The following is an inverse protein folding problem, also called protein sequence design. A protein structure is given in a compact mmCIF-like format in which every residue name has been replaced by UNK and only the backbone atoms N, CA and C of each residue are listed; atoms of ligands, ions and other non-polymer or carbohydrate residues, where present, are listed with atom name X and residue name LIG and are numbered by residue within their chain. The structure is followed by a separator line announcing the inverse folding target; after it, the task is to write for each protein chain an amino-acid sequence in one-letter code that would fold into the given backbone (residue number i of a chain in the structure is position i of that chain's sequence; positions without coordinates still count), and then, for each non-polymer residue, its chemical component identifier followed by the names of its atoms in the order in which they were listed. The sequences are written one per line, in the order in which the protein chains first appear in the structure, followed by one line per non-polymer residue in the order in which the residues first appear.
data_IF_230553109005
#
_entry.id   IF_230553109005
#
_cell.length_a   1.000
_cell.length_b   1.000
_cell.length_c   1.000
_cell.angle_alpha   90.00
_cell.angle_beta   90.00
_cell.angle_gamma   90.00
#
_symmetry.space_group_name_H-M   'P 1'
#
loop_
_entity.id
_entity.type
_entity.pdbx_description
1 polymer ?
#
# COMPACT_ATOMS: atom_id res chain seq x y z
N UNK A 1 6.93 -0.20 11.52
CA UNK A 1 6.72 -1.71 12.35
C UNK A 1 7.35 -2.62 11.74
N UNK A 2 7.60 -3.38 13.30
CA UNK A 2 8.64 -4.77 12.89
C UNK A 2 8.11 -5.74 11.82
N UNK A 3 6.94 -6.22 12.10
CA UNK A 3 6.51 -6.68 10.98
C UNK A 3 7.01 -6.60 9.58
N UNK A 4 6.74 -5.29 9.30
CA UNK A 4 6.98 -4.56 7.35
C UNK A 4 8.06 -4.89 7.89
N UNK A 5 9.25 -4.47 8.40
CA UNK A 5 10.54 -4.82 8.65
C UNK A 5 11.42 -5.74 8.36
N UNK A 6 10.21 -6.57 9.08
CA UNK A 6 10.71 -8.53 8.54
C UNK A 6 10.56 -8.66 7.07
N UNK A 7 9.21 -8.28 6.23
CA UNK A 7 8.88 -8.52 5.49
C UNK A 7 10.33 -7.66 4.25
N UNK A 8 10.49 -6.25 4.73
CA UNK A 8 11.31 -6.32 3.58
C UNK A 8 12.73 -6.60 3.76
N UNK A 9 13.17 -7.45 4.92
CA UNK A 9 14.40 -8.03 4.98
C UNK A 9 14.10 -9.23 4.47
N UNK A 10 13.35 -10.00 3.74
CA UNK A 10 13.04 -11.29 3.25
C UNK A 10 12.65 -10.78 1.85
N UNK A 11 12.31 -9.96 1.51
CA UNK A 11 11.61 -9.62 0.12
C UNK A 11 11.71 -7.95 -0.08
N UNK A 12 12.93 -7.60 -0.25
CA UNK A 12 13.27 -5.68 -0.90
C UNK A 12 12.25 -5.13 -1.70
N UNK A 13 11.32 -5.58 -1.86
CA UNK A 13 9.94 -5.45 -2.84
C UNK A 13 9.85 -6.32 -4.14
N UNK A 14 9.25 -6.24 -4.84
CA UNK A 14 8.89 -7.56 -5.52
C UNK A 14 9.95 -6.94 -7.13
N UNK A 15 10.42 -8.26 -7.69
CA UNK A 15 11.32 -8.22 -9.29
C UNK A 15 10.03 -8.86 -10.18
N UNK A 16 9.25 -8.71 -10.19
CA UNK A 16 7.91 -9.65 -11.47
C UNK A 16 7.84 -8.29 -12.21
N UNK A 17 7.29 -7.83 -13.13
CA UNK A 17 6.93 -7.02 -14.19
C UNK A 17 5.27 -6.98 -14.23
N UNK A 18 4.80 -7.78 -12.92
CA UNK A 18 3.07 -8.11 -13.26
C UNK A 18 2.72 -8.09 -11.23
N UNK A 19 2.03 -6.81 -11.13
CA UNK A 19 1.78 -6.49 -10.02
C UNK A 19 1.36 -8.16 -8.92
N UNK A 20 1.59 -7.88 -7.87
CA UNK A 20 1.86 -8.86 -6.90
C UNK A 20 0.72 -8.99 -5.92
N UNK A 21 0.19 -7.69 -6.50
CA UNK A 21 -1.63 -7.86 -4.77
C UNK A 21 -2.11 -7.58 -6.44
N UNK A 22 -3.56 -7.02 -5.80
CA UNK A 22 -4.93 -6.82 -6.57
C UNK A 22 -4.60 -5.51 -7.23
N UNK A 23 -3.31 -5.68 -8.26
CA UNK A 23 -3.77 -4.52 -9.07
C UNK A 23 -2.12 -3.34 -8.22
N UNK A 24 -1.46 -4.15 -7.64
CA UNK A 24 -0.48 -3.40 -7.00
C UNK A 24 0.88 -4.09 -6.85
N UNK A 25 1.95 -3.28 -7.21
CA UNK A 25 2.89 -3.75 -7.25
C UNK A 25 3.53 -3.14 -5.81
N UNK A 26 4.79 -4.33 -5.17
CA UNK A 26 5.33 -4.49 -3.79
C UNK A 26 6.09 -3.39 -4.07
N UNK A 27 6.71 -2.36 -3.33
CA UNK A 27 7.91 -1.10 -3.57
C UNK A 27 9.27 -2.19 -2.73
N UNK A 28 10.04 -1.64 -3.45
CA UNK A 28 11.29 -1.81 -2.55
C UNK A 28 11.95 -0.99 -1.74
N UNK A 29 12.79 -0.82 -0.59
CA UNK A 29 12.64 0.56 -0.03
C UNK A 29 13.53 1.66 -0.62
N UNK A 30 13.91 1.22 -1.55
CA UNK A 30 14.33 2.81 -2.56
C UNK A 30 12.94 2.94 -3.32
N UNK A 31 12.15 2.38 -3.65
CA UNK A 31 10.59 2.64 -4.13
C UNK A 31 9.87 3.53 -3.01
N UNK A 32 9.78 2.88 -1.68
CA UNK A 32 9.38 3.40 -0.55
C UNK A 32 9.82 5.22 -0.22
N UNK A 33 10.87 5.30 -0.44
CA UNK A 33 11.57 6.03 0.19
C UNK A 33 11.61 7.29 -1.35
N UNK A 34 11.31 6.90 -2.51
CA UNK A 34 11.35 7.36 -3.56
C UNK A 34 9.97 8.24 -3.84
N UNK A 35 8.94 7.63 -3.37
CA UNK A 35 7.46 7.71 -3.50
C UNK A 35 6.95 8.61 -2.16
N UNK A 36 7.74 8.23 -1.27
CA UNK A 36 7.66 9.58 0.30
C UNK A 36 8.11 10.92 0.01
N UNK A 37 9.52 10.91 -1.02
CA UNK A 37 10.04 11.71 -1.24
C UNK A 37 9.11 12.60 -2.23
N UNK A 38 8.45 12.07 -3.25
CA UNK A 38 7.39 12.96 -4.39
C UNK A 38 6.61 13.72 -3.62
N UNK A 39 5.99 12.54 -2.35
CA UNK A 39 4.40 12.90 -1.99
C UNK A 39 4.79 14.16 -0.80
N UNK A 40 5.90 13.90 -0.46
CA UNK A 40 6.25 15.06 1.08
C UNK A 40 6.92 16.57 0.10
N UNK A 41 7.03 16.77 -0.89
CA UNK A 41 7.86 17.54 -2.05
C UNK A 41 6.36 18.09 -2.42
N UNK A 42 4.86 17.48 -2.98
CA UNK A 42 4.17 17.81 -3.63
C UNK A 42 3.13 18.58 -2.68
N UNK A 43 3.02 17.69 -1.43
CA UNK A 43 2.26 18.97 -0.57
C UNK A 43 3.10 19.94 0.40
N UNK A 44 4.30 20.36 -0.21
CA UNK A 44 4.72 21.93 -0.20
C UNK A 44 4.49 22.69 -1.29
N UNK A 45 3.60 22.25 -2.35
CA UNK A 45 3.40 23.25 -3.27
C UNK A 45 2.22 24.26 -2.90
N UNK A 46 2.13 25.27 -3.30
CA UNK A 46 0.91 26.06 -2.80
C UNK A 46 -0.74 25.20 -3.31
N UNK A 47 -0.60 24.61 -4.24
CA UNK A 47 -1.77 24.26 -4.63
C UNK A 47 -2.09 23.49 -3.89
N UNK A 48 -1.45 22.14 -3.01
CA UNK A 48 -1.70 21.78 -1.78
C UNK A 48 -2.02 21.82 -0.56
N UNK A 49 -2.38 23.31 -0.48
CA UNK A 49 -2.34 23.98 0.48
C UNK A 49 -3.65 24.40 1.36
N UNK A 50 -4.51 23.97 0.64
CA UNK A 50 -5.62 24.30 1.00
C UNK A 50 -6.82 22.25 0.92
N UNK A 51 -5.35 21.35 -0.01
CA UNK A 51 -6.39 19.90 0.75
C UNK A 51 -6.40 19.21 1.62
N UNK A 52 -7.14 18.55 2.14
CA UNK A 52 -7.48 17.51 3.08
C UNK A 52 -8.04 16.37 2.67
N UNK A 53 -7.90 15.47 3.54
CA UNK A 53 -8.94 14.12 3.28
C UNK A 53 -10.23 13.76 3.58
N UNK A 54 -11.27 13.29 3.17
CA UNK A 54 -12.29 12.62 3.48
C UNK A 54 -11.85 11.19 4.41
N UNK A 55 -11.41 10.91 5.53
CA UNK A 55 -10.66 9.85 5.87
C UNK A 55 -12.02 9.29 6.96
N UNK A 56 -11.69 7.68 6.87
CA UNK A 56 -12.44 6.91 7.49
C UNK A 56 -12.08 6.99 9.17
N UNK A 57 -12.66 6.90 10.09
CA UNK A 57 -12.42 6.44 11.68
C UNK A 57 -11.22 6.28 12.25
N UNK A 58 -10.09 7.24 12.66
CA UNK A 58 -8.90 6.49 12.92
C UNK A 58 -7.79 7.69 12.24
N UNK A 59 -8.19 7.54 10.90
CA UNK A 59 -7.37 8.31 9.92
C UNK A 59 -7.29 9.86 10.16
N UNK A 60 -6.31 10.27 10.03
CA UNK A 60 -6.27 12.20 10.32
C UNK A 60 -6.33 12.70 9.03
N UNK A 61 -7.24 13.83 9.01
CA UNK A 61 -7.78 14.40 7.56
C UNK A 61 -6.35 14.90 6.73
N UNK A 62 -5.68 14.30 6.38
CA UNK A 62 -4.60 15.24 5.70
C UNK A 62 -4.77 14.61 4.11
N UNK A 63 -4.44 15.56 3.22
CA UNK A 63 -4.25 14.68 1.90
C UNK A 63 -3.36 13.77 1.91
N UNK A 64 -1.80 14.26 1.93
CA UNK A 64 -1.01 13.02 2.62
C UNK A 64 -0.48 13.93 3.94
N UNK A 65 0.25 12.51 5.04
CA UNK A 65 0.76 13.28 6.18
C UNK A 65 2.35 12.68 5.82
N UNK A 66 3.33 13.21 6.28
CA UNK A 66 4.36 12.32 6.13
C UNK A 66 4.73 11.18 7.27
N UNK A 67 3.84 11.18 7.93
CA UNK A 67 3.80 9.90 8.66
C UNK A 67 3.58 8.66 8.13
N UNK A 68 2.72 8.61 7.15
CA UNK A 68 2.10 7.94 6.20
C UNK A 68 3.45 7.44 5.01
N UNK A 69 3.79 6.06 5.21
CA UNK A 69 5.15 5.02 4.70
C UNK A 69 4.10 5.16 3.09
N UNK A 70 4.42 4.79 1.98
CA UNK A 70 3.51 3.74 0.85
C UNK A 70 4.25 2.69 0.82
N UNK A 71 3.94 1.50 0.52
CA UNK A 71 4.53 0.45 0.16
C UNK A 71 4.58 -0.12 -0.73
N UNK A 72 3.23 0.05 -1.39
CA UNK A 72 3.05 -0.09 -2.72
C UNK A 72 3.04 0.80 -3.80
N UNK A 73 2.63 0.29 -4.90
CA UNK A 73 1.97 1.50 -5.83
C UNK A 73 1.30 0.86 -7.04
N UNK A 74 0.12 1.41 -7.96
CA UNK A 74 -0.08 1.03 -9.01
C UNK A 74 0.00 1.80 -10.21
N UNK A 75 0.81 2.71 -10.34
CA UNK A 75 1.58 3.32 -11.28
C UNK A 75 0.49 4.44 -11.94
N UNK A 76 -0.34 4.71 -10.93
CA UNK A 76 -1.21 6.05 -11.18
C UNK A 76 -1.32 7.12 -9.72
N UNK A 77 -0.18 6.69 -9.44
CA UNK A 77 -0.12 7.30 -7.63
C UNK A 77 -0.31 6.83 -6.80
N UNK A 78 -1.69 5.85 -6.92
CA UNK A 78 -2.16 5.69 -5.46
C UNK A 78 -1.35 4.40 -4.47
N UNK A 79 -1.58 4.52 -3.22
CA UNK A 79 -0.73 3.39 -2.47
C UNK A 79 -1.61 2.98 -1.33
N UNK A 80 -1.04 1.96 -0.98
CA UNK A 80 -1.23 1.30 0.49
C UNK A 80 -0.10 2.05 1.28
N UNK A 81 -0.73 2.49 2.36
CA UNK A 81 0.40 3.13 2.87
C UNK A 81 0.38 2.30 4.63
N UNK A 82 1.66 2.62 5.26
CA UNK A 82 1.67 2.04 6.76
C UNK A 82 1.46 3.53 7.55
N UNK A 83 0.17 3.37 8.27
CA UNK A 83 -0.20 4.87 8.77
C UNK A 83 0.77 4.80 10.20
N UNK A 84 1.87 5.81 10.63
CA UNK A 84 2.62 6.00 11.68
C UNK A 84 2.12 6.74 12.93
N UNK A 85 1.37 7.97 12.32
CA UNK A 85 0.48 9.22 12.75
C UNK A 85 -1.31 8.91 12.79
N UNK A 86 -1.95 7.92 13.53
CA UNK A 86 -3.15 7.57 13.18
C UNK A 86 -3.85 9.04 14.11
N UNK A 87 -4.87 9.43 14.18
CA UNK A 87 -5.75 10.30 14.82
C UNK A 87 -6.61 9.16 16.01
N UNK A 88 -7.38 9.97 16.78
CA UNK A 88 -7.97 9.11 17.96
C UNK A 88 -8.90 7.93 17.45
N UNK A 89 -8.48 6.85 17.98
CA UNK A 89 -8.97 5.63 17.53
C UNK A 89 -8.57 4.95 16.70
N UNK A 90 -7.37 5.73 16.39
CA UNK A 90 -6.78 4.34 14.87
C UNK A 90 -5.06 3.81 15.93
N UNK A 91 -5.04 3.08 14.85
CA UNK A 91 -3.45 2.16 15.33
C UNK A 91 -2.49 2.53 14.82
N UNK A 92 -1.29 2.56 15.62
CA UNK A 92 0.08 2.97 14.97
C UNK A 92 0.62 1.57 13.89
N UNK A 93 0.63 2.22 12.90
CA UNK A 93 1.08 0.59 12.06
C UNK A 93 0.01 0.42 10.95
N UNK A 94 -1.34 0.55 11.43
CA UNK A 94 -2.49 0.34 10.45
C UNK A 94 -1.89 0.89 8.69
N UNK A 95 -3.22 0.02 8.13
CA UNK A 95 -2.63 -0.22 6.70
C UNK A 95 -3.64 0.69 6.09
N UNK A 96 -3.73 1.75 5.56
CA UNK A 96 -4.59 2.71 4.38
C UNK A 96 -4.13 2.70 3.10
N UNK A 97 -5.57 3.57 2.30
CA UNK A 97 -5.67 3.78 1.16
C UNK A 97 -5.53 4.95 0.41
N UNK A 98 -4.41 5.16 0.04
CA UNK A 98 -4.49 6.81 -0.04
C UNK A 98 -4.75 6.81 -1.53
N UNK A 99 -5.13 7.76 -2.16
CA UNK A 99 -5.71 8.16 -3.73
C UNK A 99 -5.19 9.18 -4.08
N UNK A 100 -4.68 9.11 -5.38
CA UNK A 100 -3.81 11.07 -5.75
C UNK A 100 -4.81 12.05 -5.97
N UNK A 101 -5.96 11.43 -6.10
CA UNK A 101 -6.61 12.65 -7.27
C UNK A 101 -8.30 12.59 -6.02
N UNK A 102 -8.63 11.29 -5.30
CA UNK A 102 -9.71 11.38 -4.31
C UNK A 102 -9.04 11.91 -2.73
N UNK A 103 -10.21 12.48 -2.11
CA UNK A 103 -10.06 12.94 -0.72
C UNK A 103 -10.29 11.76 0.43
N UNK A 104 -10.81 10.42 -0.40
CA UNK A 104 -10.85 9.12 0.74
C UNK A 104 -9.56 9.12 1.17
N UNK A 105 -9.43 8.28 2.40
CA UNK A 105 -8.65 7.97 3.05
C UNK A 105 -8.78 6.55 4.12
N UNK A 106 -8.93 5.44 3.28
CA UNK A 106 -9.90 4.28 3.88
C UNK A 106 -8.41 3.41 4.75
N UNK A 107 -9.16 3.39 5.72
CA UNK A 107 -8.92 1.52 6.63
C UNK A 107 -8.89 0.74 6.26
N UNK A 108 -7.63 0.23 5.92
CA UNK A 108 -7.59 -1.26 4.96
C UNK A 108 -7.81 -2.77 6.12
N UNK A 109 -6.75 -2.21 6.89
CA UNK A 109 -6.63 -3.06 7.71
C UNK A 109 -5.26 -2.56 9.10
N UNK A 110 -5.60 -3.15 10.39
CA UNK A 110 -4.76 -2.93 11.92
C UNK A 110 -3.45 -2.66 12.10
N UNK A 111 -3.28 -3.48 10.98
CA UNK A 111 -1.54 -3.83 10.52
C UNK A 111 -0.87 -4.46 9.46
N UNK A 112 0.06 -4.57 9.23
CA UNK A 112 0.51 -5.10 8.06
C UNK A 112 0.60 -6.38 8.45
N UNK A 113 1.11 -6.91 9.03
CA UNK A 113 0.42 -8.20 9.28
C UNK A 113 -0.54 -8.86 8.76
N UNK A 114 -1.86 -8.81 9.55
CA UNK A 114 -3.08 -8.44 9.22
C UNK A 114 -3.06 -8.46 7.90
N UNK A 115 -2.88 -7.50 7.49
CA UNK A 115 -3.45 -7.31 6.04
C UNK A 115 -2.39 -8.38 4.47
N UNK A 116 -1.13 -8.37 5.02
CA UNK A 116 -0.29 -9.50 4.26
C UNK A 116 -1.00 -10.82 4.73
N UNK A 117 -1.52 -11.45 5.81
CA UNK A 117 -2.16 -12.54 6.07
C UNK A 117 -3.62 -12.84 5.34
N UNK A 118 -4.21 -11.70 4.87
CA UNK A 118 -5.48 -11.74 4.54
C UNK A 118 -5.30 -11.97 2.81
N UNK A 119 -4.19 -11.27 2.90
CA UNK A 119 -3.75 -11.16 1.48
C UNK A 119 -3.26 -13.17 0.70
N UNK A 120 -2.47 -13.65 1.68
CA UNK A 120 -2.32 -14.82 1.37
C UNK A 120 -3.35 -15.82 1.84
N UNK A 121 -4.01 -15.34 1.48
CA UNK A 121 -5.60 -16.22 2.14
C UNK A 121 -6.28 -15.81 0.98
N UNK A 122 -5.95 -15.18 0.59
CA UNK A 122 -7.27 -14.63 -0.72
C UNK A 122 -6.69 -15.75 -2.07
N UNK A 123 -5.39 -15.80 -2.00
CA UNK A 123 -4.59 -16.47 -3.58
C UNK A 123 -5.58 -17.98 -3.06
N UNK A 124 -5.85 -18.82 -4.63
CA UNK A 124 -6.03 -19.80 -4.77
C UNK A 124 -5.34 -21.21 -4.18
N UNK A 125 -6.19 -22.00 -3.83
CA UNK A 125 -4.83 -23.28 -3.42
C UNK A 125 -4.53 -23.15 -4.66
N UNK A 126 -2.96 -23.87 -4.54
CA UNK A 126 -2.14 -24.29 -5.89
C UNK A 126 -3.07 -25.51 -6.10
N UNK A 127 -4.01 -26.02 -6.04
CA UNK A 127 -4.92 -27.23 -6.75
C UNK A 127 -5.91 -26.75 -7.88
N UNK A 128 -6.53 -25.62 -7.42
CA UNK A 128 -7.52 -24.21 -8.24
C UNK A 128 -6.71 -23.36 -8.87
N UNK A 129 -5.77 -23.34 -9.11
CA UNK A 129 -4.59 -22.54 -10.26
C UNK A 129 -4.96 -23.82 -11.60
N UNK A 130 -6.15 -22.87 -12.38
CA UNK A 130 -6.78 -23.75 -13.30
C UNK A 130 -5.24 -24.21 -14.38
N UNK A 131 -5.76 -25.68 -14.61
CA UNK A 131 -5.02 -26.44 -15.46
C UNK A 131 -4.68 -26.00 -17.23
N UNK A 132 -4.11 -25.35 -16.83
CA UNK A 132 -3.11 -24.67 -18.56
C UNK A 132 -2.81 -25.78 -19.28
N UNK A 133 -3.46 -26.02 -19.68
CA UNK A 133 -3.76 -27.08 -21.31
C UNK A 133 -1.85 -27.65 -21.83
N UNK A 134 -1.89 -29.08 -21.18
CA UNK A 134 -1.45 -30.00 -22.04
C UNK A 134 -1.90 -30.63 -22.95
N UNK A 135 -2.28 -30.71 -24.40
CA UNK A 135 -2.54 -31.70 -24.99
C UNK A 135 -2.82 -30.88 -26.74
N UNK A 136 -2.18 -31.57 -27.25
CA UNK A 136 -1.68 -31.16 -28.72
C UNK A 136 -0.22 -31.61 -29.62
N UNK A 137 -0.14 -33.00 -29.62
CA UNK A 137 0.72 -33.50 -30.58
C UNK A 137 -0.43 -33.96 -31.91
N UNK A 138 -0.17 -33.64 -32.98
CA UNK A 138 0.16 -33.74 -34.24
C UNK A 138 1.25 -33.40 -34.98
#
# INVERSE_FOLDING_TARGET
PDDFKAALSVHDGQKGEEPLFEGEFFLSIKGVLSQWRAWTKLMKSPDMAECSGAPDEGICPDWFHPAWIPFTHDGMGNHLCLDLAPADGGQVGQIIRVWHDEDERQLIAPSFAVWFSSFVRSLPNEDEAAPGATDGVS
#
